data_IF_868846177281
#
_entry.id   IF_868846177281
#
_cell.length_a   1.000
_cell.length_b   1.000
_cell.length_c   1.000
_cell.angle_alpha   90.00
_cell.angle_beta   90.00
_cell.angle_gamma   90.00
#
_symmetry.space_group_name_H-M   'P 1'
#
loop_
_entity.id
_entity.type
_entity.pdbx_description
1 polymer ?
#
# COMPACT_ATOMS: atom_id res chain seq x y z
N UNK A 1 3.91 21.18 -5.00
CA UNK A 1 4.19 20.10 -5.54
C UNK A 1 4.24 18.91 -4.30
N UNK A 2 3.26 17.91 -4.71
CA UNK A 2 2.48 16.69 -3.60
C UNK A 2 3.61 15.32 -3.71
N UNK A 3 3.53 15.40 -2.81
CA UNK A 3 4.75 13.75 -2.39
C UNK A 3 3.99 12.65 -3.03
N UNK A 4 4.59 11.54 -3.68
CA UNK A 4 3.65 10.27 -4.23
C UNK A 4 4.28 9.41 -3.33
N UNK A 5 4.49 8.38 -2.62
CA UNK A 5 4.20 7.35 -2.17
C UNK A 5 4.30 5.63 -3.46
N UNK A 6 4.82 5.29 -3.85
CA UNK A 6 4.19 4.55 -4.85
C UNK A 6 4.95 3.00 -3.69
N UNK A 7 3.95 2.04 -4.35
CA UNK A 7 3.46 0.81 -3.80
C UNK A 7 3.79 -0.20 -5.05
N UNK A 8 4.88 -1.34 -5.34
CA UNK A 8 5.24 -1.82 -6.30
C UNK A 8 4.96 -3.12 -5.57
N UNK A 9 4.12 -4.37 -5.58
CA UNK A 9 3.57 -5.86 -4.91
C UNK A 9 4.30 -6.79 -5.91
N UNK A 10 5.62 -7.45 -4.90
CA UNK A 10 5.96 -8.63 -6.04
C UNK A 10 5.00 -9.09 -6.33
N UNK A 11 5.37 -10.33 -7.88
CA UNK A 11 4.09 -11.36 -8.94
C UNK A 11 4.50 -12.29 -8.05
N UNK A 12 2.57 -13.05 -8.12
CA UNK A 12 2.40 -13.65 -7.53
C UNK A 12 2.09 -13.91 -5.85
N UNK A 13 2.33 -12.28 -5.57
CA UNK A 13 1.78 -12.53 -3.35
C UNK A 13 0.57 -11.99 -3.13
N UNK A 14 0.06 -13.14 -2.39
CA UNK A 14 -1.26 -12.44 -1.99
C UNK A 14 -1.21 -12.02 -0.69
N UNK A 15 -2.04 -10.37 -0.96
CA UNK A 15 -1.57 -9.03 -0.42
C UNK A 15 -2.66 -9.80 0.98
N UNK A 16 -2.10 -9.60 2.14
CA UNK A 16 -2.68 -9.81 3.28
C UNK A 16 -3.23 -8.39 4.35
N UNK A 17 -4.16 -8.55 4.66
CA UNK A 17 -4.74 -7.38 5.81
C UNK A 17 -3.11 -6.79 6.45
N UNK A 18 -2.59 -8.12 7.47
CA UNK A 18 -1.25 -7.80 7.74
C UNK A 18 -0.33 -6.84 7.22
N UNK A 19 0.10 -7.14 5.77
CA UNK A 19 1.26 -6.56 4.65
C UNK A 19 0.57 -5.23 4.50
N UNK A 20 -0.79 -4.89 4.42
CA UNK A 20 -1.28 -3.57 4.20
C UNK A 20 -1.12 -2.51 5.58
N UNK A 21 -1.22 -2.92 6.73
CA UNK A 21 -0.72 -2.49 7.83
C UNK A 21 0.81 -2.04 8.04
N UNK A 22 1.54 -2.96 7.82
CA UNK A 22 3.19 -2.94 7.93
C UNK A 22 3.90 -2.26 6.94
N UNK A 23 2.88 -1.75 5.31
CA UNK A 23 3.94 -0.80 4.51
C UNK A 23 2.72 0.41 4.99
N UNK A 24 1.49 0.25 5.61
CA UNK A 24 1.21 1.70 5.90
C UNK A 24 2.29 2.72 7.22
N UNK A 25 1.98 1.88 8.31
CA UNK A 25 3.29 1.75 9.38
C UNK A 25 4.66 2.30 8.61
N UNK A 26 5.34 1.87 7.71
CA UNK A 26 6.29 1.82 6.97
C UNK A 26 6.36 3.44 6.27
N UNK A 27 5.25 3.72 5.52
CA UNK A 27 4.82 5.16 5.19
C UNK A 27 4.81 6.42 5.90
N UNK A 28 4.22 5.71 7.28
CA UNK A 28 3.57 6.78 8.09
C UNK A 28 4.97 7.22 9.00
N UNK A 29 5.72 6.41 9.38
CA UNK A 29 7.05 6.59 9.96
C UNK A 29 7.84 7.17 8.84
N UNK A 30 8.02 7.32 7.93
CA UNK A 30 9.34 8.05 6.85
C UNK A 30 8.84 9.43 5.86
N UNK A 31 7.13 9.43 6.05
CA UNK A 31 6.76 10.54 4.92
C UNK A 31 5.98 11.18 5.94
N UNK A 32 5.83 12.77 5.63
CA UNK A 32 5.67 13.56 5.87
C UNK A 32 4.08 13.85 5.59
N UNK A 33 3.09 13.67 6.14
CA UNK A 33 1.82 14.35 5.51
C UNK A 33 1.32 16.06 5.43
N UNK A 34 1.05 16.24 3.90
CA UNK A 34 0.13 15.41 3.33
C UNK A 34 0.66 14.41 1.97
N UNK A 35 0.86 13.28 1.96
CA UNK A 35 1.20 13.18 0.52
C UNK A 35 -0.10 11.80 -0.24
N UNK A 36 0.40 11.46 -1.30
CA UNK A 36 -0.41 10.71 -2.14
C UNK A 36 -0.03 9.18 -1.93
N UNK A 37 -0.67 8.32 -2.00
CA UNK A 37 -0.40 6.72 -1.93
C UNK A 37 -0.72 6.20 -3.59
N UNK A 38 0.28 5.62 -3.82
CA UNK A 38 0.07 4.95 -5.75
C UNK A 38 0.27 3.69 -5.34
N UNK A 39 -1.00 2.93 -5.77
CA UNK A 39 -0.25 1.25 -5.88
C UNK A 39 0.22 1.00 -7.60
N UNK A 40 0.65 0.08 -7.75
CA UNK A 40 1.47 0.07 -9.29
C UNK A 40 1.02 -1.13 -9.46
N UNK A 41 0.35 -1.60 -10.45
CA UNK A 41 -0.64 -2.71 -10.71
C UNK A 41 0.48 -2.93 -12.11
N UNK A 42 1.76 -3.00 -12.09
CA UNK A 42 2.73 -3.35 -13.06
C UNK A 42 2.60 -5.46 -12.48
N UNK A 43 2.79 -5.90 -11.81
CA UNK A 43 2.66 -7.02 -11.52
C UNK A 43 1.33 -7.62 -11.65
N UNK A 44 1.02 -9.16 -11.41
CA UNK A 44 0.23 -9.69 -11.34
C UNK A 44 0.33 -10.24 -10.00
N UNK A 45 -1.20 -9.61 -9.22
CA UNK A 45 -0.96 -10.22 -7.78
C UNK A 45 -2.46 -10.25 -7.07
N UNK A 46 -2.86 -11.00 -6.05
CA UNK A 46 -4.03 -10.75 -5.58
C UNK A 46 -4.20 -10.14 -4.02
N UNK A 47 -5.31 -9.66 -4.04
CA UNK A 47 -5.80 -9.13 -2.22
C UNK A 47 -6.75 -10.41 -1.41
N UNK A 48 -6.43 -10.73 -0.37
CA UNK A 48 -7.27 -11.32 0.61
C UNK A 48 -8.23 -10.05 0.76
N UNK A 49 -10.13 -10.38 1.33
CA UNK A 49 -10.56 -9.57 1.22
C UNK A 49 -10.68 -8.09 1.37
N UNK A 50 -9.86 -8.53 3.12
CA UNK A 50 -9.85 -7.52 4.63
C UNK A 50 -8.70 -5.99 3.57
N UNK A 51 -7.66 -7.18 2.82
CA UNK A 51 -6.74 -6.19 2.35
C UNK A 51 -7.56 -5.15 1.27
N UNK A 52 -8.04 -5.66 0.88
CA UNK A 52 -8.51 -4.96 -1.03
C UNK A 52 -9.11 -3.91 -0.14
N UNK A 53 -10.24 -4.18 0.68
CA UNK A 53 -11.02 -3.52 1.66
C UNK A 53 -10.19 -1.98 2.33
N UNK A 54 -9.07 -2.36 3.03
CA UNK A 54 -8.31 -1.52 3.67
C UNK A 54 -7.28 -0.67 3.07
N UNK A 55 -6.75 -1.53 1.86
CA UNK A 55 -5.54 -0.70 0.80
C UNK A 55 -5.54 0.56 1.10
N UNK A 56 -6.81 1.68 0.79
CA UNK A 56 -6.40 2.95 0.16
C UNK A 56 -6.80 3.60 1.43
N UNK A 57 -6.89 3.02 2.98
CA UNK A 57 -7.52 3.47 4.03
C UNK A 57 -6.39 4.07 4.60
N UNK A 58 -5.53 5.02 4.55
CA UNK A 58 -4.35 5.20 4.94
C UNK A 58 -4.70 6.13 6.30
N UNK A 59 -4.34 5.77 7.29
CA UNK A 59 -4.87 7.03 8.69
C UNK A 59 -4.26 7.10 9.20
#
# INVERSE_FOLDING_TARGET
>A
MTLIAEVIINEHVEMTLTMVKQYHEFLLSHLVSPFSLLINKVNAYTYDFDAQVNLATLK
#
